data_IF_624165311512
#
_entry.id   IF_624165311512
#
_cell.length_a   1.000
_cell.length_b   1.000
_cell.length_c   1.000
_cell.angle_alpha   90.00
_cell.angle_beta   90.00
_cell.angle_gamma   90.00
#
_symmetry.space_group_name_H-M   'P 1'
#
loop_
_entity.id
_entity.type
_entity.pdbx_description
1 polymer ?
#
# COMPACT_ATOMS: atom_id res chain seq x y z
N UNK A 1 21.00 -28.52 26.55
CA UNK A 1 21.17 -26.78 26.92
C UNK A 1 22.10 -26.05 26.44
N UNK A 2 20.93 -25.11 25.05
CA UNK A 2 21.68 -24.18 25.15
C UNK A 2 21.33 -23.06 25.76
N UNK A 3 21.90 -22.54 26.29
CA UNK A 3 22.28 -20.87 27.23
C UNK A 3 23.04 -20.18 27.29
N UNK A 4 22.54 -19.08 27.44
CA UNK A 4 23.55 -17.18 27.29
C UNK A 4 23.74 -17.43 26.63
N UNK A 5 23.30 -17.55 25.06
CA UNK A 5 23.94 -17.08 23.63
C UNK A 5 23.51 -16.12 23.10
N UNK A 6 24.20 -15.32 21.88
CA UNK A 6 23.76 -13.81 21.15
C UNK A 6 23.08 -14.60 19.99
N UNK A 7 21.88 -14.60 19.51
CA UNK A 7 21.69 -15.24 17.82
C UNK A 7 21.16 -14.45 17.28
N UNK A 8 21.47 -13.98 16.02
CA UNK A 8 21.79 -12.64 15.45
C UNK A 8 21.44 -13.13 13.28
N UNK A 9 20.48 -12.08 13.66
CA UNK A 9 20.35 -12.16 11.84
C UNK A 9 20.76 -13.18 11.08
N UNK A 10 20.23 -14.35 11.41
CA UNK A 10 19.95 -15.30 10.75
C UNK A 10 18.96 -15.47 9.67
N UNK A 11 19.34 -15.28 8.25
CA UNK A 11 18.50 -14.97 6.84
C UNK A 11 17.03 -15.71 6.80
N UNK A 12 17.39 -16.88 7.06
CA UNK A 12 15.94 -17.67 7.09
C UNK A 12 15.88 -18.97 8.52
N UNK A 13 16.33 -18.24 9.33
CA UNK A 13 15.35 -18.43 10.92
C UNK A 13 16.52 -18.26 11.52
N UNK A 14 16.19 -18.26 12.96
CA UNK A 14 17.42 -18.18 14.21
C UNK A 14 17.87 -19.70 14.78
N UNK A 15 16.82 -20.07 15.68
CA UNK A 15 16.94 -21.72 16.17
C UNK A 15 15.98 -22.47 15.92
N UNK A 16 16.34 -23.71 14.88
CA UNK A 16 15.41 -24.92 15.10
C UNK A 16 15.72 -25.81 15.93
N UNK A 17 15.17 -26.42 16.78
CA UNK A 17 14.90 -27.34 17.36
C UNK A 17 14.55 -28.65 16.71
N UNK A 18 15.39 -29.39 16.98
CA UNK A 18 14.81 -31.22 16.12
C UNK A 18 14.45 -31.80 17.14
N UNK A 19 14.05 -33.03 16.78
CA UNK A 19 13.33 -34.22 17.84
C UNK A 19 14.21 -35.20 18.47
N UNK A 20 15.48 -34.63 19.36
CA UNK A 20 16.47 -34.59 20.43
C UNK A 20 15.82 -35.21 21.70
N UNK A 21 15.94 -36.08 22.70
CA UNK A 21 15.99 -36.36 23.73
C UNK A 21 16.50 -34.82 24.59
N UNK A 22 15.45 -34.03 25.83
CA UNK A 22 16.03 -33.36 26.58
C UNK A 22 16.51 -32.19 26.23
N UNK A 23 15.86 -31.41 25.66
CA UNK A 23 16.54 -29.74 25.37
C UNK A 23 16.13 -28.90 26.14
N UNK A 24 16.89 -27.76 26.95
CA UNK A 24 16.59 -27.45 27.78
C UNK A 24 17.29 -25.53 27.36
N UNK A 25 16.41 -24.31 27.10
CA UNK A 25 17.03 -22.98 26.99
C UNK A 25 16.50 -22.34 27.67
N UNK A 26 18.13 -21.94 27.82
CA UNK A 26 18.03 -21.02 29.06
C UNK A 26 19.11 -19.22 29.05
N UNK A 27 18.36 -18.19 29.06
CA UNK A 27 18.98 -16.86 28.71
C UNK A 27 19.49 -16.94 27.58
N UNK A 28 18.68 -16.98 26.08
CA UNK A 28 19.24 -16.79 25.29
C UNK A 28 18.67 -15.65 24.57
N UNK A 29 19.65 -15.03 24.13
CA UNK A 29 18.81 -13.44 23.67
C UNK A 29 19.06 -13.81 21.72
N UNK A 30 17.60 -13.57 20.76
CA UNK A 30 17.46 -13.80 19.68
C UNK A 30 17.22 -11.99 19.43
N UNK A 31 17.96 -11.90 18.34
CA UNK A 31 18.03 -10.10 17.30
C UNK A 31 17.60 -10.38 15.71
N UNK A 32 16.71 -10.08 15.64
CA UNK A 32 16.18 -10.43 14.35
C UNK A 32 16.12 -11.85 14.28
N UNK A 33 15.58 -12.80 14.83
CA UNK A 33 16.05 -14.11 15.06
C UNK A 33 14.73 -14.36 15.82
N UNK A 34 14.24 -15.77 15.88
CA UNK A 34 13.66 -16.14 17.08
C UNK A 34 13.53 -17.95 17.23
N UNK A 35 12.58 -18.60 17.55
CA UNK A 35 12.91 -20.12 17.79
C UNK A 35 11.44 -20.96 16.92
N UNK A 36 11.90 -21.81 16.42
CA UNK A 36 11.23 -22.66 15.49
C UNK A 36 11.55 -24.01 16.17
N UNK A 37 10.24 -24.81 16.87
CA UNK A 37 10.07 -26.12 17.14
C UNK A 37 9.58 -27.21 15.80
N UNK A 38 10.86 -27.65 15.08
CA UNK A 38 10.81 -28.04 13.89
C UNK A 38 9.93 -29.98 13.71
N UNK A 39 9.20 -29.95 13.27
CA UNK A 39 8.18 -31.50 13.05
C UNK A 39 8.99 -32.35 11.85
N UNK A 40 9.32 -33.47 12.49
CA UNK A 40 10.14 -34.79 11.82
C UNK A 40 9.67 -34.88 10.52
N UNK A 41 9.84 -35.21 9.01
CA UNK A 41 9.29 -35.57 8.20
C UNK A 41 7.92 -35.46 7.52
N UNK A 42 8.00 -34.07 6.25
CA UNK A 42 6.72 -34.18 5.69
C UNK A 42 7.14 -35.24 4.22
N UNK A 43 8.26 -35.88 4.70
CA UNK A 43 8.17 -37.49 3.70
C UNK A 43 7.70 -38.71 3.64
N UNK A 44 7.84 -39.01 5.05
CA UNK A 44 7.56 -40.44 5.56
C UNK A 44 6.10 -40.74 5.85
N UNK A 45 6.14 -41.78 5.45
CA UNK A 45 4.45 -42.02 6.09
C UNK A 45 4.39 -41.87 7.78
N UNK A 46 3.53 -41.38 8.39
CA UNK A 46 3.16 -41.50 9.40
C UNK A 46 2.09 -42.73 9.87
N UNK A 47 3.08 -43.90 10.68
CA UNK A 47 1.46 -44.72 11.15
C UNK A 47 0.75 -43.72 12.09
N UNK A 48 -0.40 -44.71 11.88
CA UNK A 48 -1.55 -44.15 12.76
C UNK A 48 -0.91 -43.74 14.32
N UNK A 49 0.10 -43.79 14.97
CA UNK A 49 0.62 -43.24 15.93
C UNK A 49 1.34 -42.07 15.87
N UNK A 50 0.73 -40.66 16.69
CA UNK A 50 1.21 -39.41 16.69
C UNK A 50 2.83 -39.22 16.88
N UNK A 51 3.78 -38.75 16.46
CA UNK A 51 5.40 -39.18 17.03
C UNK A 51 5.36 -38.92 18.48
N UNK A 52 6.24 -39.71 18.84
CA UNK A 52 6.30 -40.32 20.34
C UNK A 52 6.94 -38.96 20.90
N UNK A 53 7.04 -37.76 20.81
CA UNK A 53 7.41 -36.36 21.12
C UNK A 53 5.95 -35.54 21.62
N UNK A 54 4.74 -35.86 20.43
CA UNK A 54 3.83 -35.38 20.95
C UNK A 54 3.00 -36.34 21.45
N UNK A 55 3.86 -37.35 22.03
CA UNK A 55 3.12 -38.32 23.39
C UNK A 55 3.57 -37.33 24.59
N UNK A 56 5.03 -36.77 24.78
CA UNK A 56 5.16 -36.23 25.88
C UNK A 56 6.10 -35.01 25.92
N UNK A 57 5.70 -33.47 26.02
CA UNK A 57 5.73 -32.58 25.77
C UNK A 57 6.63 -31.59 26.53
N UNK A 58 6.65 -32.98 27.57
CA UNK A 58 7.73 -32.76 29.04
C UNK A 58 9.04 -32.51 28.77
N UNK A 59 9.55 -32.85 27.13
CA UNK A 59 10.65 -32.77 27.00
C UNK A 59 11.54 -31.88 26.62
N UNK A 60 10.52 -31.03 26.18
CA UNK A 60 11.33 -29.61 25.60
C UNK A 60 11.13 -28.81 26.68
N UNK A 61 12.21 -27.61 27.23
CA UNK A 61 12.24 -26.68 28.57
C UNK A 61 12.36 -25.78 28.11
N UNK A 62 11.36 -24.52 27.61
CA UNK A 62 12.42 -23.28 27.28
C UNK A 62 11.59 -22.21 29.06
N UNK A 63 12.97 -21.60 29.06
CA UNK A 63 12.38 -20.99 30.49
C UNK A 63 12.48 -19.34 30.08
N UNK A 64 11.86 -19.08 30.65
CA UNK A 64 10.84 -17.20 30.63
C UNK A 64 12.18 -16.25 30.37
N UNK A 65 13.41 -16.74 30.89
CA UNK A 65 14.42 -15.93 30.39
C UNK A 65 15.02 -15.57 29.27
N UNK A 66 14.58 -16.39 27.76
CA UNK A 66 14.98 -16.36 26.79
C UNK A 66 14.17 -14.96 26.24
N UNK A 67 14.86 -14.55 25.35
CA UNK A 67 14.14 -13.20 24.49
C UNK A 67 14.55 -13.09 23.03
N UNK A 68 13.63 -12.19 22.49
CA UNK A 68 13.68 -11.76 21.06
C UNK A 68 13.39 -10.36 20.85
N UNK A 69 14.54 -9.81 20.47
CA UNK A 69 14.30 -8.44 20.42
C UNK A 69 14.30 -7.95 21.58
N UNK A 70 15.04 -7.97 22.66
CA UNK A 70 14.55 -7.43 24.19
C UNK A 70 13.09 -7.95 24.57
N UNK A 71 12.16 -8.23 23.86
CA UNK A 71 10.90 -8.89 24.03
C UNK A 71 10.54 -10.37 24.86
N UNK A 72 10.49 -10.64 25.86
CA UNK A 72 9.92 -11.96 26.56
C UNK A 72 9.51 -13.06 25.01
N UNK A 73 10.01 -14.28 24.76
CA UNK A 73 9.51 -15.51 24.36
C UNK A 73 8.79 -16.42 25.08
N UNK A 74 7.83 -16.50 24.73
CA UNK A 74 6.46 -17.27 25.60
C UNK A 74 6.67 -19.18 25.08
N UNK A 75 6.59 -19.79 26.51
CA UNK A 75 6.40 -21.33 25.41
C UNK A 75 5.10 -21.87 26.75
N UNK A 76 4.13 -22.43 25.98
CA UNK A 76 3.10 -23.03 26.89
C UNK A 76 3.07 -24.29 26.60
N UNK A 77 2.57 -25.49 27.13
CA UNK A 77 2.32 -26.54 27.18
C UNK A 77 1.44 -27.31 27.72
N UNK A 78 1.17 -28.18 27.50
CA UNK A 78 -0.12 -29.22 28.19
C UNK A 78 -1.57 -28.77 29.22
N UNK A 79 -1.74 -27.47 27.73
CA UNK A 79 -2.69 -26.58 28.90
C UNK A 79 -4.01 -26.54 28.52
N UNK A 80 -4.80 -26.18 29.18
CA UNK A 80 -6.46 -25.89 28.69
C UNK A 80 -6.99 -24.20 29.63
N UNK A 81 -7.99 -24.05 28.40
CA UNK A 81 -8.79 -22.75 29.14
C UNK A 81 -7.51 -21.60 29.25
N UNK A 82 -5.98 -21.31 28.05
CA UNK A 82 -5.43 -20.40 28.40
C UNK A 82 -5.82 -19.23 27.55
N UNK A 83 -5.48 -17.98 27.82
CA UNK A 83 -5.62 -17.09 27.69
C UNK A 83 -4.44 -16.12 27.65
N UNK A 84 -3.78 -15.21 26.23
CA UNK A 84 -2.70 -14.62 26.31
C UNK A 84 -3.17 -13.31 25.57
N UNK A 85 -3.45 -12.00 26.25
CA UNK A 85 -4.03 -11.07 26.02
C UNK A 85 -3.19 -9.73 25.86
N UNK A 86 -3.16 -9.19 25.47
CA UNK A 86 -2.11 -7.95 25.12
C UNK A 86 -0.56 -7.87 25.89
N UNK A 87 -0.17 -9.00 26.15
CA UNK A 87 1.13 -9.23 26.36
C UNK A 87 2.34 -9.08 25.31
N UNK A 88 3.22 -7.75 25.50
CA UNK A 88 4.56 -7.69 24.51
C UNK A 88 5.73 -8.93 24.97
N UNK A 89 5.43 -9.61 23.56
CA UNK A 89 6.71 -10.48 23.61
C UNK A 89 7.06 -10.82 21.93
N UNK A 90 8.13 -11.24 21.92
CA UNK A 90 8.51 -11.43 20.56
C UNK A 90 8.44 -12.55 19.84
N UNK A 91 7.96 -13.65 20.38
CA UNK A 91 7.31 -14.84 19.84
C UNK A 91 6.44 -15.46 20.75
N UNK A 92 5.52 -16.31 20.15
CA UNK A 92 4.66 -16.99 20.79
C UNK A 92 4.60 -18.75 20.11
N UNK A 93 5.02 -19.82 21.17
CA UNK A 93 5.35 -20.85 21.05
C UNK A 93 4.12 -21.78 21.91
N UNK A 94 3.43 -22.67 21.43
CA UNK A 94 2.01 -23.28 22.05
C UNK A 94 2.50 -24.43 22.01
N UNK A 95 2.09 -25.81 22.73
CA UNK A 95 2.17 -26.91 22.34
C UNK A 95 1.27 -27.76 22.87
N UNK A 96 0.47 -28.97 22.47
CA UNK A 96 -0.36 -30.13 23.03
C UNK A 96 -1.67 -28.78 23.83
N UNK A 97 -2.21 -27.64 23.45
CA UNK A 97 -3.22 -27.40 24.37
C UNK A 97 -5.06 -26.88 23.83
N UNK A 98 -5.79 -26.97 24.71
CA UNK A 98 -7.08 -27.14 24.34
C UNK A 98 -7.74 -25.85 24.90
N UNK A 99 -8.63 -24.95 23.92
CA UNK A 99 -9.72 -23.97 24.31
C UNK A 99 -8.53 -22.79 24.47
N UNK A 100 -7.81 -22.61 23.49
CA UNK A 100 -6.91 -21.34 23.30
C UNK A 100 -7.33 -19.83 23.04
N UNK A 101 -7.21 -19.02 24.01
CA UNK A 101 -7.53 -17.44 23.48
C UNK A 101 -6.43 -16.95 23.05
N UNK A 102 -5.90 -16.03 22.14
CA UNK A 102 -4.74 -15.49 21.94
C UNK A 102 -5.47 -14.15 21.35
N UNK A 103 -5.13 -13.11 21.60
CA UNK A 103 -5.58 -11.82 21.85
C UNK A 103 -4.69 -10.42 22.09
N UNK A 104 -4.68 -9.31 20.80
CA UNK A 104 -4.31 -8.50 21.47
C UNK A 104 -2.55 -8.38 21.52
N UNK A 105 -1.85 -9.22 20.76
CA UNK A 105 -0.52 -9.57 20.90
C UNK A 105 0.17 -8.38 19.54
N UNK A 106 0.87 -8.03 19.90
CA UNK A 106 1.81 -6.99 18.87
C UNK A 106 3.56 -8.22 18.59
N UNK A 107 3.09 -8.37 17.64
CA UNK A 107 4.58 -9.74 17.25
C UNK A 107 5.54 -9.07 16.15
N UNK A 108 6.99 -8.82 16.05
CA UNK A 108 7.28 -8.48 14.98
C UNK A 108 9.11 -8.75 14.89
N UNK A 109 9.22 -8.90 13.83
CA UNK A 109 10.70 -8.91 13.69
C UNK A 109 10.95 -10.57 14.15
N UNK A 110 10.40 -11.61 14.16
CA UNK A 110 10.65 -12.87 15.05
C UNK A 110 11.24 -14.34 13.43
N UNK A 111 11.56 -15.00 13.69
CA UNK A 111 11.26 -16.36 12.98
C UNK A 111 9.78 -17.04 12.59
N UNK A 112 9.15 -17.02 13.67
CA UNK A 112 7.39 -17.01 13.61
C UNK A 112 7.10 -16.23 14.51
N UNK A 113 5.86 -15.99 14.40
CA UNK A 113 4.97 -14.57 15.19
C UNK A 113 4.64 -15.64 16.12
N UNK A 114 3.65 -16.37 15.84
CA UNK A 114 2.85 -17.22 16.68
C UNK A 114 2.77 -18.73 16.22
N UNK A 115 3.52 -19.47 16.45
CA UNK A 115 3.54 -20.91 16.48
C UNK A 115 2.33 -22.04 17.20
N UNK A 116 1.70 -22.59 16.88
CA UNK A 116 1.09 -23.47 17.31
C UNK A 116 1.02 -25.16 16.96
N UNK A 117 1.42 -26.22 17.46
CA UNK A 117 1.34 -27.41 17.62
C UNK A 117 0.16 -28.07 18.30
N UNK A 118 -0.64 -28.93 17.58
CA UNK A 118 -1.30 -30.14 18.23
C UNK A 118 -2.19 -29.03 19.43
N UNK A 119 -3.51 -27.98 18.57
CA UNK A 119 -4.25 -27.29 19.21
C UNK A 119 -5.41 -27.61 18.72
N UNK A 120 -6.01 -27.63 19.84
CA UNK A 120 -7.99 -27.53 19.97
C UNK A 120 -8.42 -26.28 19.95
N UNK A 121 -10.22 -26.44 19.89
CA UNK A 121 -10.77 -25.22 20.10
C UNK A 121 -10.23 -24.11 19.55
N UNK A 122 -9.53 -22.92 18.94
CA UNK A 122 -8.42 -22.11 19.47
C UNK A 122 -9.16 -20.72 18.29
N UNK A 123 -9.35 -19.80 19.09
CA UNK A 123 -9.49 -18.57 18.70
C UNK A 123 -8.12 -17.37 18.83
N UNK A 124 -8.02 -17.14 17.64
CA UNK A 124 -6.84 -15.77 17.70
C UNK A 124 -7.21 -14.81 16.90
N UNK A 125 -7.69 -13.77 17.66
CA UNK A 125 -8.26 -12.12 17.89
C UNK A 125 -7.21 -11.15 17.70
N UNK A 126 -7.29 -10.15 17.02
CA UNK A 126 -7.22 -8.62 17.04
C UNK A 126 -5.48 -9.15 17.19
N UNK A 127 -4.57 -9.26 16.97
CA UNK A 127 -3.36 -9.84 17.03
C UNK A 127 -2.41 -8.95 15.83
N UNK A 128 -1.18 -7.93 15.83
CA UNK A 128 -0.81 -7.72 14.61
C UNK A 128 0.79 -8.33 15.26
N UNK A 129 0.59 -9.20 13.36
CA UNK A 129 1.71 -10.07 13.28
C UNK A 129 2.42 -9.62 12.02
N UNK A 130 3.55 -9.23 12.15
CA UNK A 130 4.31 -8.70 11.04
C UNK A 130 5.86 -9.24 10.88
N UNK A 131 6.43 -8.97 9.38
CA UNK A 131 7.59 -8.79 9.52
C UNK A 131 8.37 -9.91 9.99
N UNK A 132 7.62 -11.48 9.93
CA UNK A 132 8.46 -12.69 10.47
C UNK A 132 9.57 -13.32 9.48
N UNK A 133 9.98 -13.69 9.56
CA UNK A 133 11.29 -14.57 8.44
C UNK A 133 10.63 -16.18 8.23
N UNK A 134 9.55 -16.87 8.76
CA UNK A 134 8.98 -17.41 8.01
C UNK A 134 7.31 -17.46 8.06
N UNK A 135 6.54 -17.70 9.27
CA UNK A 135 5.05 -17.26 9.07
C UNK A 135 4.34 -16.89 10.30
N UNK A 136 3.87 -15.83 9.80
CA UNK A 136 3.39 -14.91 11.18
C UNK A 136 2.49 -15.55 12.03
N UNK A 137 1.81 -16.67 11.46
CA UNK A 137 0.89 -17.37 12.05
C UNK A 137 1.29 -18.88 11.89
N UNK A 138 1.57 -19.53 12.05
CA UNK A 138 2.05 -21.21 12.14
C UNK A 138 0.65 -22.11 12.54
N UNK A 139 0.14 -23.13 12.37
CA UNK A 139 -0.63 -24.02 13.23
C UNK A 139 -0.56 -25.32 12.25
N UNK A 140 0.34 -26.36 13.51
CA UNK A 140 0.09 -27.71 12.48
C UNK A 140 -0.43 -28.55 13.86
N UNK A 141 -1.03 -29.31 13.14
CA UNK A 141 -2.04 -30.40 13.47
C UNK A 141 -2.97 -29.96 14.55
N UNK A 142 -3.68 -28.81 14.16
CA UNK A 142 -5.14 -27.95 14.55
C UNK A 142 -6.36 -28.77 14.54
N UNK A 143 -7.22 -28.74 15.40
CA UNK A 143 -8.83 -29.12 15.10
C UNK A 143 -9.31 -28.28 16.29
N UNK A 144 -10.33 -27.42 14.99
CA UNK A 144 -11.13 -26.52 15.26
C UNK A 144 -10.51 -25.14 15.55
N UNK A 145 -9.90 -24.24 14.95
CA UNK A 145 -9.56 -22.97 14.80
C UNK A 145 -10.01 -22.10 14.10
N UNK A 146 -10.16 -20.75 14.87
CA UNK A 146 -10.69 -19.61 14.07
C UNK A 146 -9.60 -18.40 14.16
N UNK A 147 -9.26 -17.81 12.87
CA UNK A 147 -8.16 -16.89 12.96
C UNK A 147 -9.29 -15.33 12.27
N UNK A 148 -9.62 -14.70 13.35
CA UNK A 148 -10.26 -13.55 13.03
C UNK A 148 -9.79 -12.42 13.44
N UNK A 149 -10.27 -11.40 12.25
CA UNK A 149 -9.96 -9.45 13.16
C UNK A 149 -8.35 -9.45 13.04
N UNK A 150 -7.63 -10.18 12.46
CA UNK A 150 -5.70 -9.93 12.58
C UNK A 150 -5.08 -8.72 11.56
N UNK A 151 -4.38 -8.40 12.17
CA UNK A 151 -3.59 -7.72 10.89
C UNK A 151 -2.02 -8.69 10.77
N UNK A 152 -2.01 -8.92 9.71
CA UNK A 152 -0.85 -10.09 9.45
C UNK A 152 -0.31 -8.85 7.93
N UNK A 153 0.57 -8.80 8.08
CA UNK A 153 1.71 -8.26 7.17
C UNK A 153 2.85 -8.46 6.76
N UNK A 154 3.44 -8.56 5.67
CA UNK A 154 5.18 -8.68 5.17
C UNK A 154 5.98 -9.78 6.41
N UNK A 155 5.08 -11.15 6.07
CA UNK A 155 5.23 -12.20 6.92
C UNK A 155 6.44 -13.42 5.46
N UNK A 156 7.11 -14.37 5.93
CA UNK A 156 8.28 -14.80 4.99
C UNK A 156 9.36 -14.21 4.53
N UNK A 157 10.35 -15.06 4.39
CA UNK A 157 11.38 -14.46 3.74
C UNK A 157 11.67 -14.90 1.97
N UNK A 158 12.40 -14.22 1.36
CA UNK A 158 12.91 -14.46 -0.10
C UNK A 158 11.15 -14.63 -1.32
N UNK A 159 10.14 -13.56 -0.98
CA UNK A 159 8.95 -13.67 -2.14
C UNK A 159 8.37 -15.01 -1.28
N UNK A 160 8.73 -15.51 -0.31
CA UNK A 160 7.53 -16.22 0.03
C UNK A 160 6.69 -15.59 1.28
N UNK A 161 5.32 -15.33 0.80
CA UNK A 161 4.06 -14.83 1.34
C UNK A 161 3.77 -15.89 2.35
N UNK A 162 3.85 -15.70 3.80
CA UNK A 162 3.07 -17.03 4.63
C UNK A 162 2.73 -16.31 5.80
N UNK A 163 1.48 -15.26 5.87
CA UNK A 163 1.08 -14.46 6.85
C UNK A 163 0.31 -15.37 7.61
N UNK A 164 -0.19 -16.57 7.29
CA UNK A 164 -1.16 -17.67 7.93
C UNK A 164 -0.79 -19.16 7.16
N UNK A 165 -0.33 -20.15 8.05
CA UNK A 165 0.20 -21.50 7.56
C UNK A 165 -0.94 -22.24 8.06
N UNK A 166 -1.54 -23.53 7.79
CA UNK A 166 -1.99 -24.04 8.47
C UNK A 166 -2.34 -25.70 8.32
N UNK A 167 -1.97 -26.68 8.85
CA UNK A 167 -1.88 -27.78 8.27
C UNK A 167 -2.43 -28.73 9.27
N UNK A 168 -3.57 -29.75 9.17
CA UNK A 168 -4.12 -31.11 9.95
C UNK A 168 -4.46 -32.24 8.63
N UNK A 169 -2.91 -32.72 8.72
CA UNK A 169 -3.44 -34.16 7.23
C UNK A 169 -3.71 -35.30 7.83
N UNK A 170 -3.98 -35.52 9.43
CA UNK A 170 -4.48 -36.67 10.07
C UNK A 170 -5.73 -36.31 10.91
N UNK A 171 -5.96 -35.13 10.62
CA UNK A 171 -7.10 -35.32 11.44
C UNK A 171 -8.71 -35.05 10.59
N UNK A 172 -9.52 -36.20 9.92
CA UNK A 172 -10.27 -35.92 8.70
C UNK A 172 -11.51 -34.93 8.90
N UNK A 173 -12.14 -34.72 10.07
CA UNK A 173 -12.94 -33.37 10.49
C UNK A 173 -12.44 -32.11 10.70
N UNK A 174 -11.39 -31.38 10.64
CA UNK A 174 -10.20 -30.45 11.16
C UNK A 174 -11.29 -29.21 10.54
N UNK A 175 -12.24 -28.69 11.25
CA UNK A 175 -12.47 -26.99 10.81
C UNK A 175 -11.82 -25.97 11.20
N UNK A 176 -11.33 -25.09 10.63
CA UNK A 176 -10.63 -23.97 9.70
C UNK A 176 -10.60 -23.15 9.72
N UNK A 177 -11.58 -21.71 10.20
CA UNK A 177 -11.75 -20.73 10.13
C UNK A 177 -10.79 -19.73 9.83
N UNK A 178 -11.19 -18.73 8.33
CA UNK A 178 -10.24 -17.38 8.57
C UNK A 178 -10.78 -16.53 7.74
N UNK A 179 -11.36 -15.54 8.60
CA UNK A 179 -12.07 -14.32 7.85
C UNK A 179 -12.09 -13.41 8.97
N UNK A 180 -12.51 -12.15 8.07
CA UNK A 180 -12.41 -10.50 8.60
C UNK A 180 -11.34 -10.53 9.06
N UNK A 181 -9.99 -10.94 8.63
CA UNK A 181 -8.32 -10.51 9.04
C UNK A 181 -7.97 -9.10 7.63
N UNK A 182 -6.80 -9.07 7.64
CA UNK A 182 -6.59 -7.65 6.94
C UNK A 182 -5.31 -8.68 6.91
N UNK A 183 -4.55 -8.96 5.38
CA UNK A 183 -3.44 -9.45 4.80
C UNK A 183 -3.12 -8.27 4.12
N UNK A 184 -1.56 -7.78 3.55
CA UNK A 184 -0.76 -6.57 3.64
C UNK A 184 0.26 -7.73 2.64
N UNK A 185 0.84 -7.66 1.58
CA UNK A 185 1.76 -8.80 0.82
C UNK A 185 2.11 -9.77 2.07
N UNK A 186 0.49 -10.50 2.19
CA UNK A 186 0.62 -11.64 2.92
C UNK A 186 0.03 -12.93 1.97
N UNK A 187 -0.42 -13.73 2.06
CA UNK A 187 -1.09 -14.96 2.07
C UNK A 187 -1.48 -16.09 3.39
N UNK A 188 -2.37 -16.81 2.92
CA UNK A 188 -2.85 -17.71 3.78
C UNK A 188 -2.97 -19.09 3.09
N UNK A 189 -2.77 -20.35 4.10
CA UNK A 189 -3.24 -21.57 3.49
C UNK A 189 -3.79 -22.43 4.56
N UNK A 190 -4.31 -23.63 4.00
CA UNK A 190 -4.81 -23.86 5.11
C UNK A 190 -5.67 -24.00 5.83
N UNK A 191 -6.66 -23.24 6.15
CA UNK A 191 -8.00 -22.82 6.75
C UNK A 191 -8.67 -22.05 5.43
N UNK A 192 -9.93 -22.28 5.50
CA UNK A 192 -11.23 -21.98 4.83
C UNK A 192 -11.20 -20.10 5.00
N UNK A 193 -11.26 -19.75 3.82
CA UNK A 193 -10.88 -17.85 3.69
C UNK A 193 -11.83 -17.30 3.95
N UNK A 194 -13.11 -17.75 4.32
CA UNK A 194 -14.76 -16.66 3.97
C UNK A 194 -15.47 -17.52 5.13
N UNK A 195 -16.07 -16.38 5.73
CA UNK A 195 -17.70 -16.86 6.40
C UNK A 195 -18.50 -16.76 5.56
N UNK A 196 -18.39 -17.31 4.53
CA UNK A 196 -19.89 -17.12 3.49
C UNK A 196 -20.62 -15.31 3.40
N UNK A 197 -21.24 -15.16 2.64
CA UNK A 197 -22.25 -14.10 2.30
C UNK A 197 -22.94 -14.00 3.56
N UNK A 198 -23.40 -12.45 3.87
CA UNK A 198 -22.94 -11.40 3.40
C UNK A 198 -21.90 -10.93 4.38
N UNK A 199 -21.79 -12.21 5.38
CA UNK A 199 -20.59 -11.70 6.49
C UNK A 199 -18.93 -11.27 5.68
N UNK A 200 -18.79 -11.70 4.95
CA UNK A 200 -17.68 -12.08 3.51
C UNK A 200 -16.09 -12.92 4.60
N UNK A 201 -14.92 -12.00 3.65
CA UNK A 201 -13.89 -13.52 4.01
C UNK A 201 -12.75 -12.26 4.37
N UNK A 202 -11.69 -12.31 4.44
CA UNK A 202 -10.75 -11.15 4.41
C UNK A 202 -10.25 -10.18 3.33
N UNK A 203 -9.35 -9.65 4.13
CA UNK A 203 -9.07 -8.57 2.98
C UNK A 203 -7.48 -8.33 2.16
N UNK A 204 -7.05 -8.58 0.86
CA UNK A 204 -6.23 -9.20 0.79
C UNK A 204 -5.59 -8.10 0.15
N UNK A 205 -4.05 -7.14 0.25
CA UNK A 205 -3.76 -6.56 0.12
C UNK A 205 -2.32 -7.17 -0.90
N UNK A 206 -1.80 -7.10 -2.17
CA UNK A 206 -2.78 -5.93 -2.98
C UNK A 206 -3.73 -6.66 -4.00
N UNK A 207 -3.96 -7.75 -3.40
CA UNK A 207 -4.73 -8.69 -4.63
C UNK A 207 -6.80 -7.92 -4.98
N UNK A 208 -6.88 -7.27 -3.98
CA UNK A 208 -8.17 -6.96 -4.23
C UNK A 208 -7.86 -5.18 -4.61
N UNK A 209 -6.97 -4.37 -5.06
CA UNK A 209 -6.44 -3.56 -5.89
C UNK A 209 -7.25 -3.49 -6.56
N UNK A 210 -6.83 -4.47 -7.91
CA UNK A 210 -7.26 -4.74 -8.86
C UNK A 210 -8.80 -5.14 -8.94
N UNK A 211 -9.35 -5.71 -7.68
CA UNK A 211 -10.88 -6.32 -7.50
C UNK A 211 -12.21 -5.19 -7.96
N UNK A 212 -13.12 -5.50 -8.41
CA UNK A 212 -14.10 -4.70 -8.88
C UNK A 212 -15.69 -4.99 -7.75
N UNK A 213 -16.20 -4.19 -7.26
CA UNK A 213 -17.19 -4.39 -6.11
C UNK A 213 -18.15 -3.65 -7.03
N UNK A 214 -19.30 -3.83 -7.95
CA UNK A 214 -20.44 -3.29 -8.66
C UNK A 214 -21.67 -3.88 -8.02
N UNK A 215 -21.54 -5.32 -7.15
CA UNK A 215 -23.32 -5.97 -7.92
C UNK A 215 -22.92 -6.80 -6.08
N UNK A 216 -24.12 -6.94 -5.92
CA UNK A 216 -24.93 -7.78 -4.42
C UNK A 216 -25.20 -9.07 -4.28
N UNK A 217 -25.31 -9.65 -3.70
CA UNK A 217 -25.70 -10.95 -2.91
C UNK A 217 -24.97 -12.18 -3.10
N UNK A 218 -25.36 -12.99 -2.83
CA UNK A 218 -24.48 -14.38 -2.35
C UNK A 218 -23.78 -14.90 -4.01
N UNK A 219 -24.14 -14.45 -5.00
CA UNK A 219 -23.54 -15.01 -6.13
C UNK A 219 -22.81 -13.61 -6.82
N UNK A 220 -23.12 -12.43 -6.09
CA UNK A 220 -22.39 -11.05 -6.66
C UNK A 220 -23.13 -11.08 -8.14
N UNK A 221 -24.11 -11.20 -8.33
CA UNK A 221 -24.78 -10.67 -9.79
C UNK A 221 -25.78 -9.77 -9.46
N UNK A 222 -26.14 -9.13 -8.43
CA UNK A 222 -27.62 -7.98 -8.31
C UNK A 222 -26.88 -6.38 -8.69
N UNK A 223 -26.32 -6.33 -9.96
CA UNK A 223 -26.02 -5.06 -9.66
C UNK A 223 -27.21 -3.83 -10.31
N UNK A 224 -26.67 -2.44 -9.67
CA UNK A 224 -25.67 -1.79 -9.46
C UNK A 224 -25.39 -1.89 -8.45
N UNK A 225 -25.59 -2.34 -6.91
CA UNK A 225 -25.50 -1.98 -5.93
C UNK A 225 -24.26 -2.97 -4.88
N UNK A 226 -23.35 -2.22 -5.14
CA UNK A 226 -21.86 -2.63 -4.53
C UNK A 226 -22.27 -3.12 -2.75
N UNK A 227 -21.32 -3.53 -2.20
CA UNK A 227 -21.86 -3.87 -0.65
C UNK A 227 -20.62 -4.57 0.03
N UNK A 228 -19.07 -3.45 -0.54
CA UNK A 228 -17.87 -3.97 -0.09
C UNK A 228 -16.99 -5.27 0.04
N UNK A 229 -17.83 -6.18 -0.75
CA UNK A 229 -17.46 -7.40 -0.86
C UNK A 229 -17.04 -7.02 -2.69
N UNK A 230 -15.67 -8.23 -2.89
CA UNK A 230 -15.36 -8.08 -4.18
C UNK A 230 -16.15 -9.10 -5.57
N UNK A 231 -17.41 -8.53 -6.51
CA UNK A 231 -17.57 -9.05 -7.01
C UNK A 231 -16.93 -10.74 -7.89
N UNK A 232 -15.63 -11.08 -7.55
CA UNK A 232 -14.89 -11.90 -7.89
C UNK A 232 -14.26 -12.30 -6.77
N UNK A 233 -14.66 -13.52 -6.13
CA UNK A 233 -13.07 -14.06 -5.81
C UNK A 233 -12.49 -15.07 -5.81
N UNK A 234 -11.46 -15.63 -5.27
CA UNK A 234 -10.32 -17.04 -5.36
C UNK A 234 -10.98 -18.06 -4.79
N UNK A 235 -10.20 -18.42 -3.55
CA UNK A 235 -9.66 -18.92 -3.07
C UNK A 235 -10.90 -18.30 -1.28
N UNK A 236 -10.66 -17.46 -1.07
CA UNK A 236 -11.82 -16.69 -0.44
C UNK A 236 -12.54 -16.37 -1.49
N UNK A 237 -13.92 -16.60 -1.22
CA UNK A 237 -15.11 -15.94 -2.24
C UNK A 237 -15.95 -15.19 -1.90
N UNK A 238 -15.56 -14.32 -0.63
CA UNK A 238 -15.73 -12.91 -0.51
C UNK A 238 -15.18 -12.07 -0.05
N UNK A 239 -14.12 -11.92 -0.96
CA UNK A 239 -12.75 -11.09 -0.29
C UNK A 239 -13.62 -9.90 -0.27
N UNK A 240 -12.98 -9.18 1.08
CA UNK A 240 -13.45 -7.50 1.29
C UNK A 240 -12.90 -6.47 0.76
N UNK A 241 -13.35 -5.49 0.14
CA UNK A 241 -12.84 -4.56 -0.90
C UNK A 241 -12.07 -3.36 0.04
N UNK A 242 -11.77 -3.54 1.19
CA UNK A 242 -11.39 -2.41 2.38
C UNK A 242 -11.08 -3.63 3.64
N UNK A 243 -9.96 -2.65 4.48
CA UNK A 243 -9.55 -3.98 5.71
C UNK A 243 -10.61 -3.73 6.54
N UNK A 244 -10.60 -5.00 6.87
CA UNK A 244 -11.84 -5.21 8.14
C UNK A 244 -11.02 -4.87 9.47
N UNK A 245 -12.72 -3.90 10.23
CA UNK A 245 -12.03 -3.11 11.59
C UNK A 245 -13.22 -4.24 12.90
N UNK A 246 -11.70 -4.96 13.51
CA UNK A 246 -12.47 -5.90 14.39
C UNK A 246 -13.55 -5.07 15.77
N UNK A 247 -13.52 -3.94 15.26
CA UNK A 247 -13.71 -2.89 16.79
C UNK A 247 -15.14 -2.22 15.44
N UNK A 248 -16.11 -1.05 16.12
CA UNK A 248 -16.39 0.11 15.16
C UNK A 248 -15.16 0.95 15.87
N UNK A 249 -14.27 1.54 14.63
CA UNK A 249 -13.09 2.55 14.39
C UNK A 249 -13.38 3.94 15.29
N UNK A 250 -13.40 4.37 16.01
CA UNK A 250 -13.57 5.81 16.04
C UNK A 250 -12.40 6.58 16.15
N UNK A 251 -11.20 6.14 16.14
CA UNK A 251 -10.16 6.98 15.98
C UNK A 251 -10.31 7.80 14.62
N UNK A 252 -9.71 9.47 14.36
CA UNK A 252 -10.28 9.66 12.79
C UNK A 252 -9.00 9.57 12.55
N UNK A 253 -9.08 9.77 10.93
CA UNK A 253 -7.30 9.90 10.31
C UNK A 253 -6.82 11.22 10.63
N UNK A 254 -5.13 10.88 11.20
CA UNK A 254 -4.49 11.97 11.43
C UNK A 254 -3.39 12.16 10.22
N UNK A 255 -3.26 13.99 9.93
CA UNK A 255 -2.47 13.63 9.11
C UNK A 255 -1.19 14.12 9.26
N UNK A 256 0.06 12.96 9.49
CA UNK A 256 1.52 13.25 9.70
C UNK A 256 2.64 14.62 9.55
N UNK A 257 3.02 14.68 10.66
CA UNK A 257 4.06 16.07 10.98
C UNK A 257 4.88 16.03 9.19
N UNK A 258 4.45 17.02 8.83
CA UNK A 258 5.83 17.20 7.62
C UNK A 258 5.74 17.29 6.36
N UNK A 259 4.09 16.39 6.05
CA UNK A 259 3.34 16.58 5.59
C UNK A 259 2.41 17.15 4.48
N UNK A 260 2.84 18.79 4.25
CA UNK A 260 1.92 19.38 3.40
C UNK A 260 1.33 18.58 2.15
N UNK A 261 0.22 19.22 2.07
CA UNK A 261 -0.81 19.54 0.57
C UNK A 261 0.23 20.28 -0.09
N UNK A 262 0.89 19.90 -1.17
CA UNK A 262 1.31 20.90 -2.39
C UNK A 262 0.49 21.32 -3.88
N UNK A 263 0.83 22.30 -4.12
CA UNK A 263 -0.01 22.73 -5.16
C UNK A 263 1.08 22.12 -6.58
N UNK A 264 0.66 22.12 -7.39
CA UNK A 264 1.75 21.82 -8.67
C UNK A 264 0.62 22.17 -10.24
N UNK A 265 1.31 21.97 -11.43
CA UNK A 265 0.49 22.61 -12.91
C UNK A 265 -0.63 23.45 -12.53
N UNK A 266 -0.40 24.99 -11.96
CA UNK A 266 -1.16 26.01 -11.67
C UNK A 266 -1.30 26.32 -13.11
N UNK A 267 -2.64 26.23 -13.82
CA UNK A 267 -2.90 27.07 -15.24
C UNK A 267 -3.47 28.53 -15.27
N UNK A 268 -4.45 29.06 -15.76
CA UNK A 268 -4.76 30.18 -16.20
C UNK A 268 -6.26 29.38 -15.40
N UNK A 269 -6.69 28.55 -15.31
CA UNK A 269 -8.28 28.28 -14.70
C UNK A 269 -8.00 26.97 -13.79
N UNK A 270 -6.96 26.27 -13.51
CA UNK A 270 -6.65 25.10 -13.14
C UNK A 270 -6.08 25.06 -12.38
N UNK A 271 -5.88 23.72 -10.84
CA UNK A 271 -4.36 23.67 -10.13
C UNK A 271 -4.51 22.53 -9.78
N UNK A 272 -3.32 21.38 -9.81
CA UNK A 272 -3.13 20.27 -9.24
C UNK A 272 -2.72 20.28 -7.82
N UNK A 273 -3.88 19.61 -6.90
CA UNK A 273 -3.86 19.53 -5.38
C UNK A 273 -2.74 18.25 -5.39
N UNK A 274 -2.18 18.02 -4.51
CA UNK A 274 -1.30 16.21 -4.17
C UNK A 274 -0.82 16.55 -2.90
N UNK A 275 -1.24 15.32 -2.19
CA UNK A 275 -0.75 14.61 -0.55
C UNK A 275 -0.85 13.37 -0.41
N UNK A 276 0.16 13.27 0.54
CA UNK A 276 0.06 12.01 1.09
C UNK A 276 -0.60 11.37 1.63
N UNK A 277 -1.06 10.03 1.52
CA UNK A 277 -1.65 9.50 2.79
C UNK A 277 -1.79 9.85 4.14
N UNK A 278 -3.05 10.21 4.96
CA UNK A 278 -3.04 10.28 5.90
C UNK A 278 -2.83 9.32 6.84
N UNK A 279 -2.53 9.02 8.42
CA UNK A 279 -2.49 7.63 9.13
C UNK A 279 -3.45 7.62 9.32
N UNK A 280 -3.71 6.32 9.82
CA UNK A 280 -5.29 5.92 10.64
C UNK A 280 -5.04 4.16 10.67
N UNK A 281 -5.44 3.73 12.19
CA UNK A 281 -5.59 2.67 12.60
C UNK A 281 -6.02 1.47 11.54
N UNK A 282 -7.11 1.78 10.90
CA UNK A 282 -7.56 1.75 10.21
C UNK A 282 -7.60 1.73 8.55
N UNK A 283 -7.17 2.68 8.26
CA UNK A 283 -7.03 3.10 6.44
C UNK A 283 -8.13 3.91 6.16
N UNK A 284 -7.57 4.82 5.71
CA UNK A 284 -8.16 5.91 4.71
C UNK A 284 -8.98 5.33 3.50
N UNK A 285 -10.24 5.88 3.19
CA UNK A 285 -11.00 5.48 2.21
C UNK A 285 -11.29 6.31 1.37
N UNK A 286 -11.19 7.86 1.67
CA UNK A 286 -11.69 8.73 0.34
C UNK A 286 -11.10 10.21 1.31
N UNK A 287 -10.88 11.28 0.51
CA UNK A 287 -10.57 12.53 1.00
C UNK A 287 -11.33 13.44 0.34
N UNK A 288 -11.98 14.21 1.37
CA UNK A 288 -12.82 15.61 1.06
C UNK A 288 -11.82 16.79 0.63
N UNK A 289 -11.93 17.32 -0.90
CA UNK A 289 -11.24 18.17 -0.73
C UNK A 289 -12.30 19.63 -0.52
N UNK A 290 -11.51 20.60 0.00
CA UNK A 290 -12.20 21.70 0.25
C UNK A 290 -11.89 23.04 -0.35
N UNK A 291 -12.30 23.83 -0.85
CA UNK A 291 -11.80 25.36 -1.33
C UNK A 291 -12.96 26.46 -0.07
N UNK A 292 -11.78 26.84 0.62
CA UNK A 292 -12.72 27.82 1.76
C UNK A 292 -13.19 26.50 2.71
N UNK A 293 -14.64 27.25 2.60
CA UNK A 293 -15.57 25.77 3.26
C UNK A 293 -16.51 25.25 2.51
N UNK A 294 -16.09 25.30 1.04
CA UNK A 294 -17.25 24.35 0.36
C UNK A 294 -16.32 23.55 -0.21
N UNK A 295 -17.08 22.21 0.29
CA UNK A 295 -16.68 20.97 -0.66
C UNK A 295 -17.12 21.24 -2.08
N UNK A 296 -15.49 20.90 -2.79
CA UNK A 296 -15.23 20.58 -4.19
C UNK A 296 -14.98 19.63 -5.13
N UNK A 297 -14.50 17.96 -4.09
CA UNK A 297 -14.36 17.10 -4.81
C UNK A 297 -14.23 16.08 -3.37
N UNK A 298 -14.87 14.87 -3.83
CA UNK A 298 -14.54 13.11 -3.05
C UNK A 298 -13.58 12.60 -3.62
N UNK A 299 -12.45 12.27 -3.42
CA UNK A 299 -11.41 11.56 -3.91
C UNK A 299 -10.92 10.11 -3.04
N UNK A 300 -11.19 9.00 -3.85
CA UNK A 300 -11.60 7.97 -3.22
C UNK A 300 -9.70 7.35 -3.01
N UNK A 301 -9.59 6.66 -2.17
CA UNK A 301 -8.22 6.42 -1.28
C UNK A 301 -7.93 5.01 -2.36
N UNK A 302 -8.33 4.79 -3.03
CA UNK A 302 -8.29 3.73 -4.33
C UNK A 302 -7.41 4.10 -5.49
N UNK A 303 -7.83 5.62 -5.80
CA UNK A 303 -7.32 6.02 -7.06
C UNK A 303 -6.01 6.72 -6.20
N UNK A 304 -4.67 5.83 -6.48
CA UNK A 304 -3.55 6.50 -6.05
C UNK A 304 -2.87 6.81 -7.49
N UNK A 305 -2.36 7.34 -7.49
CA UNK A 305 -1.51 8.55 -8.03
C UNK A 305 -0.03 8.42 -8.02
N UNK A 306 1.50 8.52 -8.85
CA UNK A 306 2.33 7.95 -8.39
C UNK A 306 2.97 9.79 -8.55
N UNK A 307 3.36 10.07 -7.29
CA UNK A 307 3.40 11.56 -6.50
C UNK A 307 5.17 11.67 -6.70
N UNK A 308 5.88 12.34 -7.53
CA UNK A 308 7.51 12.77 -7.59
C UNK A 308 7.32 14.19 -6.36
N UNK A 309 7.24 13.47 -5.00
CA UNK A 309 7.20 14.54 -3.88
C UNK A 309 8.63 13.94 -3.17
N UNK A 310 9.58 15.04 -3.54
CA UNK A 310 10.95 15.41 -3.18
C UNK A 310 10.96 15.90 -1.60
N UNK A 311 10.56 14.75 -0.58
CA UNK A 311 10.78 14.65 0.17
C UNK A 311 11.49 13.84 1.15
N UNK A 312 12.90 13.53 1.98
CA UNK A 312 13.63 12.71 2.66
C UNK A 312 12.88 11.85 3.60
N UNK A 313 12.92 10.48 3.33
CA UNK A 313 13.08 9.79 3.75
C UNK A 313 13.09 7.85 2.69
N UNK A 314 14.45 7.31 3.62
CA UNK A 314 14.93 6.06 3.06
C UNK A 314 14.29 5.02 1.62
N UNK A 315 15.29 5.58 0.64
CA UNK A 315 15.29 4.71 -0.69
C UNK A 315 15.27 2.82 -0.36
N UNK A 316 14.75 2.49 -1.41
CA UNK A 316 15.13 1.03 -1.88
C UNK A 316 16.18 0.87 -2.52
N UNK A 317 16.48 -0.46 -2.74
CA UNK A 317 17.50 -1.13 -3.23
C UNK A 317 18.20 -0.21 -4.31
N UNK A 318 17.19 0.23 -5.48
CA UNK A 318 17.46 0.95 -6.90
C UNK A 318 17.26 2.27 -6.32
N UNK A 319 17.81 3.14 -5.52
CA UNK A 319 17.57 4.55 -5.66
C UNK A 319 16.64 5.06 -6.04
N UNK A 320 15.40 4.78 -6.17
CA UNK A 320 14.37 5.51 -6.05
C UNK A 320 13.08 5.36 -5.61
N UNK A 321 13.04 6.38 -4.55
CA UNK A 321 11.60 6.11 -3.64
C UNK A 321 10.41 6.76 -4.54
N UNK A 322 9.91 5.70 -5.01
CA UNK A 322 8.38 6.14 -5.78
C UNK A 322 7.54 6.35 -4.55
N UNK A 323 7.19 7.76 -4.22
CA UNK A 323 5.47 7.69 -3.29
C UNK A 323 4.65 7.89 -4.28
N UNK A 324 3.53 6.87 -3.47
CA UNK A 324 2.53 6.73 -4.12
C UNK A 324 1.59 7.79 -2.87
N UNK A 325 0.72 8.47 -3.33
CA UNK A 325 -0.07 9.53 -2.95
C UNK A 325 -1.71 9.45 -3.91
N UNK A 326 -1.77 10.84 -3.50
CA UNK A 326 -3.15 10.93 -4.06
C UNK A 326 -3.14 12.67 -4.48
N UNK A 327 -4.07 13.15 -5.51
CA UNK A 327 -4.11 14.40 -5.95
C UNK A 327 -5.16 14.07 -6.39
N UNK A 328 -5.90 15.18 -7.02
CA UNK A 328 -7.26 16.22 -7.73
C UNK A 328 -6.64 17.71 -8.21
N UNK A 329 -6.72 17.68 -10.00
CA UNK A 329 -6.90 18.46 -10.42
C UNK A 329 -8.05 19.62 -10.27
N UNK A 330 -8.48 20.67 -9.66
CA UNK A 330 -9.31 21.73 -9.55
C UNK A 330 -9.44 22.19 -10.92
N UNK A 331 -10.31 22.13 -11.55
CA UNK A 331 -10.46 23.29 -12.77
C UNK A 331 -12.14 24.46 -12.51
N UNK A 332 -11.98 25.68 -13.34
CA UNK A 332 -12.93 26.63 -13.80
C UNK A 332 -12.58 27.43 -12.49
N UNK A 333 -11.17 27.59 -11.78
CA UNK A 333 -10.74 28.78 -10.98
C UNK A 333 -10.73 30.22 -11.78
N UNK A 334 -11.27 30.79 -11.54
CA UNK A 334 -10.42 32.85 -11.76
C UNK A 334 -9.47 33.34 -12.33
N UNK A 335 -8.73 33.31 -13.16
CA UNK A 335 -7.08 33.93 -13.13
C UNK A 335 -7.28 34.96 -12.42
N UNK A 336 -5.52 34.82 -11.76
CA UNK A 336 -5.11 35.94 -11.23
C UNK A 336 -5.98 36.15 -9.73
N UNK A 337 -6.97 35.13 -9.63
CA UNK A 337 -7.54 35.04 -8.37
C UNK A 337 -6.46 34.29 -7.24
N UNK A 338 -6.37 34.23 -5.93
CA UNK A 338 -5.42 33.35 -4.94
C UNK A 338 -7.29 32.69 -4.21
N UNK A 339 -6.45 31.33 -3.97
CA UNK A 339 -7.76 30.15 -3.39
C UNK A 339 -6.82 29.61 -2.40
N UNK A 340 -7.40 29.45 -1.42
CA UNK A 340 -7.00 28.22 -0.16
C UNK A 340 -7.69 27.17 -0.34
N UNK A 341 -7.24 25.88 -0.06
CA UNK A 341 -7.73 24.52 -0.17
C UNK A 341 -7.26 24.03 0.90
N UNK A 342 -7.58 22.99 1.65
CA UNK A 342 -7.58 22.17 3.04
C UNK A 342 -8.40 20.98 2.19
N UNK A 343 -7.85 19.72 2.72
CA UNK A 343 -7.79 18.43 2.34
C UNK A 343 -8.73 17.95 4.25
N UNK A 344 -9.58 17.05 3.86
CA UNK A 344 -10.08 16.34 5.16
C UNK A 344 -10.03 14.55 4.34
N UNK A 345 -9.02 13.61 5.73
CA UNK A 345 -8.90 12.15 5.40
C UNK A 345 -10.39 11.69 6.29
N UNK A 346 -10.72 10.96 5.32
CA UNK A 346 -11.93 9.88 5.91
C UNK A 346 -11.67 8.10 6.14
N UNK A 347 -11.58 7.66 7.43
CA UNK A 347 -11.65 6.45 7.39
C UNK A 347 -12.83 5.56 6.98
N UNK A 348 -12.75 4.43 6.80
CA UNK A 348 -13.58 3.45 6.54
C UNK A 348 -14.83 3.24 7.61
N UNK A 349 -15.15 3.64 8.76
CA UNK A 349 -15.89 3.91 9.21
C UNK A 349 -16.28 5.34 9.58
N UNK A 350 -15.84 5.97 8.99
CA UNK A 350 -16.51 7.50 8.11
C UNK A 350 -16.07 8.43 9.33
N UNK A 351 -14.98 8.33 10.32
CA UNK A 351 -14.45 9.09 10.92
C UNK A 351 -13.66 10.30 10.26
N UNK A 352 -13.65 11.69 10.63
CA UNK A 352 -13.06 12.15 9.49
C UNK A 352 -11.65 13.12 10.14
N UNK A 353 -10.53 13.47 9.81
CA UNK A 353 -9.24 13.91 9.71
C UNK A 353 -9.21 15.19 10.24
N UNK A 354 -8.77 16.12 11.34
CA UNK A 354 -8.61 17.81 11.23
C UNK A 354 -8.12 17.72 9.92
N UNK A 355 -8.80 18.97 9.26
CA UNK A 355 -8.32 19.32 8.40
C UNK A 355 -6.53 19.81 7.81
N UNK A 356 -5.80 19.23 6.88
CA UNK A 356 -4.90 19.50 6.48
C UNK A 356 -4.57 20.75 6.62
N UNK A 357 -3.19 20.89 7.07
CA UNK A 357 -2.71 22.52 6.82
C UNK A 357 -3.15 23.39 5.08
N UNK A 358 -3.55 24.37 5.52
CA UNK A 358 -4.16 25.19 4.26
C UNK A 358 -3.21 25.63 3.52
N UNK A 359 -2.83 25.40 2.12
CA UNK A 359 -2.41 25.60 0.79
C UNK A 359 -3.41 26.58 0.27
N UNK A 360 -2.42 27.74 0.14
CA UNK A 360 -2.84 28.97 -1.05
C UNK A 360 -2.09 28.69 -2.12
N UNK A 361 -3.12 29.41 -3.30
CA UNK A 361 -2.44 28.97 -4.47
C UNK A 361 -2.98 30.43 -5.17
N UNK A 362 -2.25 31.24 -5.91
CA UNK A 362 -2.54 32.42 -6.85
C UNK A 362 -2.41 31.58 -8.31
N UNK A 363 -3.74 32.12 -8.95
CA UNK A 363 -4.02 30.95 -10.59
C UNK A 363 -3.23 32.13 -11.38
N UNK A 364 -2.38 31.78 -12.34
CA UNK A 364 -1.78 32.16 -13.31
C UNK A 364 -2.50 33.13 -14.21
N UNK A 365 -2.37 34.72 -14.17
CA UNK A 365 -3.23 35.97 -14.80
C UNK A 365 -3.07 35.53 -16.35
N UNK A 366 -4.60 35.84 -17.19
CA UNK A 366 -4.64 35.57 -17.97
C UNK A 366 -3.90 36.15 -19.21
N UNK A 367 -3.27 37.49 -18.43
CA UNK A 367 -2.49 38.11 -19.11
C UNK A 367 -1.02 38.20 -19.60
N UNK A 368 -0.37 36.96 -18.57
CA UNK A 368 0.85 36.54 -18.06
C UNK A 368 1.20 35.63 -19.64
N UNK A 369 0.46 34.89 -19.95
CA UNK A 369 0.65 33.78 -21.15
C UNK A 369 0.77 35.52 -22.52
N UNK A 370 -0.64 35.85 -22.56
CA UNK A 370 -0.33 36.57 -23.71
C UNK A 370 0.72 37.59 -23.72
N UNK A 371 1.68 37.83 -22.91
CA UNK A 371 2.44 38.57 -22.99
C UNK A 371 3.92 37.57 -23.54
N UNK A 372 3.99 36.70 -23.18
CA UNK A 372 5.36 35.61 -23.79
C UNK A 372 4.67 35.63 -25.37
N UNK A 373 3.66 35.28 -25.38
CA UNK A 373 3.37 35.03 -27.27
C UNK A 373 3.50 36.26 -28.03
N UNK A 374 3.44 37.43 -27.06
CA UNK A 374 3.45 38.59 -27.89
C UNK A 374 5.21 38.82 -28.13
N UNK A 375 6.17 38.69 -26.80
CA UNK A 375 7.31 38.83 -27.01
C UNK A 375 8.07 37.74 -28.28
N UNK A 376 7.67 36.14 -28.05
CA UNK A 376 8.11 35.33 -28.65
C UNK A 376 7.95 35.44 -30.46
N UNK A 377 6.75 36.35 -30.89
CA UNK A 377 6.18 36.86 -31.92
C UNK A 377 7.25 38.17 -32.49
N UNK A 378 7.58 38.91 -31.42
CA UNK A 378 8.17 40.32 -31.57
C UNK A 378 9.86 39.80 -32.04
N UNK A 379 10.25 38.47 -30.99
CA UNK A 379 11.66 38.03 -31.22
C UNK A 379 11.70 37.30 -32.39
N UNK A 380 10.34 36.48 -32.81
CA UNK A 380 11.03 35.81 -34.32
C UNK A 380 10.89 37.19 -35.60
N UNK A 381 10.02 38.07 -34.96
CA UNK A 381 9.77 38.77 -36.39
C UNK A 381 11.24 39.32 -36.17
N UNK A 382 11.80 40.47 -35.65
CA UNK A 382 13.45 40.46 -35.34
C UNK A 382 14.38 39.62 -35.77
N UNK A 383 14.05 38.39 -35.43
CA UNK A 383 15.47 37.55 -36.01
C UNK A 383 14.76 37.71 -37.73
N UNK A 384 14.20 37.68 -38.24
CA UNK A 384 13.43 37.83 -39.62
C UNK A 384 14.01 38.46 -40.27
N UNK A 385 13.84 39.94 -39.52
CA UNK A 385 14.14 40.79 -40.42
C UNK A 385 15.95 41.33 -40.66
N UNK A 386 16.40 40.70 -39.27
CA UNK A 386 18.34 40.46 -39.12
C UNK A 386 18.74 39.40 -40.14
N UNK A 387 18.01 38.57 -40.34
CA UNK A 387 18.23 37.34 -41.86
C UNK A 387 18.15 38.14 -43.26
N UNK A 388 17.18 38.79 -43.52
CA UNK A 388 16.87 39.41 -44.33
C UNK A 388 17.66 40.50 -44.70
N UNK A 389 18.21 41.48 -43.93
CA UNK A 389 18.93 42.32 -43.83
C UNK A 389 20.86 42.03 -43.81
N UNK A 390 20.99 40.42 -43.27
CA UNK A 390 22.05 40.55 -43.60
C UNK A 390 21.88 39.36 -44.67
N UNK A 391 21.14 38.73 -45.15
CA UNK A 391 21.19 38.73 -46.72
C UNK A 391 21.29 39.56 -47.94
N UNK A 392 20.21 40.58 -47.71
CA UNK A 392 20.97 41.88 -48.20
C UNK A 392 22.16 42.75 -48.25
N UNK A 393 22.89 42.81 -47.52
CA UNK A 393 24.20 43.06 -47.00
C UNK A 393 25.29 42.29 -47.46
N UNK A 394 24.72 40.84 -47.37
CA UNK A 394 25.62 39.51 -48.32
C UNK A 394 26.00 39.92 -49.98
N UNK A 395 24.92 39.98 -50.44
CA UNK A 395 24.01 40.29 -51.71
C UNK A 395 24.97 41.35 -52.33
N UNK A 396 24.73 42.15 -51.92
CA UNK A 396 25.44 43.58 -51.82
C UNK A 396 27.21 43.48 -52.11
N UNK A 397 27.63 42.90 -50.68
CA UNK A 397 29.08 42.44 -51.01
C UNK A 397 29.27 41.36 -52.55
N UNK A 398 28.67 40.70 -52.72
CA UNK A 398 29.02 39.44 -53.23
C UNK A 398 28.99 39.76 -54.69
N UNK A 399 27.70 41.03 -54.91
CA UNK A 399 27.88 41.24 -56.25
C UNK A 399 28.23 43.03 -56.19
N UNK A 400 29.45 43.39 -55.76
CA UNK A 400 30.39 44.42 -55.81
C UNK A 400 30.43 44.86 -57.31
N UNK A 401 29.53 43.88 -58.72
CA UNK A 401 29.32 44.30 -60.02
C UNK A 401 27.62 45.05 -60.59
N UNK A 402 27.67 46.20 -61.11
CA UNK A 402 25.80 46.47 -60.95
C UNK A 402 25.82 45.36 -62.22
N UNK A 403 24.70 44.80 -61.12
CA UNK A 403 23.89 43.89 -62.41
C UNK A 403 23.17 44.69 -62.90
N UNK A 404 23.30 44.44 -64.34
CA UNK A 404 22.43 44.92 -65.61
C UNK A 404 21.17 44.30 -65.28
N UNK A 405 20.33 45.38 -64.87
CA UNK A 405 18.93 45.16 -64.95
C UNK A 405 18.53 44.09 -66.04
N UNK A 406 18.32 42.83 -66.37
CA UNK A 406 17.31 42.24 -66.80
C UNK A 406 15.78 42.91 -66.50
N UNK A 407 15.29 43.84 -66.73
CA UNK A 407 13.57 44.70 -66.45
C UNK A 407 13.06 43.18 -66.52
N UNK A 408 13.02 42.57 -65.56
CA UNK A 408 11.40 41.80 -65.81
C UNK A 408 10.36 42.08 -65.15
N UNK A 409 9.61 43.34 -65.15
CA UNK A 409 8.13 43.47 -64.66
C UNK A 409 7.57 42.41 -64.42
N UNK A 410 7.24 42.43 -63.16
CA UNK A 410 5.96 41.79 -62.54
C UNK A 410 6.30 41.18 -61.49
N UNK A 411 6.10 41.17 -59.99
CA UNK A 411 6.40 40.34 -58.77
C UNK A 411 5.81 39.06 -58.92
N UNK A 412 6.79 37.76 -58.40
CA UNK A 412 6.20 36.35 -58.70
C UNK A 412 4.82 36.30 -58.35
N UNK A 413 4.34 35.20 -59.11
CA UNK A 413 3.03 34.76 -58.22
C UNK A 413 2.67 34.23 -57.00
N UNK A 414 4.11 33.84 -56.37
CA UNK A 414 3.92 33.68 -54.88
C UNK A 414 3.15 34.94 -54.21
N UNK A 415 4.55 36.08 -54.59
CA UNK A 415 4.72 37.15 -53.30
C UNK A 415 2.44 37.84 -53.70
N UNK A 416 2.38 37.49 -54.56
CA UNK A 416 0.59 38.13 -54.96
C UNK A 416 0.02 36.64 -53.91
N UNK A 417 -0.23 35.58 -54.04
CA UNK A 417 -0.65 34.56 -53.84
C UNK A 417 -0.68 34.78 -52.04
N UNK A 418 0.48 35.39 -51.80
CA UNK A 418 1.12 35.21 -50.08
C UNK A 418 0.15 36.30 -49.64
N UNK A 419 0.04 37.55 -50.20
CA UNK A 419 -0.70 38.66 -49.74
C UNK A 419 -2.08 38.46 -50.09
N UNK A 420 -2.55 38.06 -50.61
CA UNK A 420 -4.09 37.42 -50.58
C UNK A 420 -4.41 36.77 -49.72
N UNK A 421 -3.72 35.61 -49.58
CA UNK A 421 -4.11 35.04 -48.33
C UNK A 421 -3.95 35.51 -47.09
N UNK A 422 -2.64 36.08 -46.65
CA UNK A 422 -3.15 37.42 -45.63
C UNK A 422 -4.16 38.28 -45.63
N UNK A 423 -4.78 38.52 -46.61
CA UNK A 423 -5.87 39.67 -46.69
C UNK A 423 -7.01 39.22 -46.70
N UNK A 424 -6.93 37.81 -47.26
CA UNK A 424 -8.44 36.94 -46.95
C UNK A 424 -8.37 36.42 -45.25
N UNK A 425 -7.22 36.10 -44.16
CA UNK A 425 -7.22 36.08 -43.12
C UNK A 425 -7.62 36.78 -42.09
N UNK A 426 -7.14 37.79 -42.45
CA UNK A 426 -7.35 39.69 -41.41
C UNK A 426 -8.73 40.38 -41.63
N UNK A 427 -9.56 39.31 -42.97
CA UNK A 427 -11.16 39.91 -43.03
C UNK A 427 -11.80 39.02 -42.29
N UNK A 428 -11.29 37.61 -41.99
CA UNK A 428 -12.45 36.12 -41.43
C UNK A 428 -12.21 37.22 -40.11
N UNK A 429 -11.07 37.34 -38.93
CA UNK A 429 -10.63 37.77 -37.63
C UNK A 429 -11.54 38.79 -37.40
N UNK A 430 -12.69 39.67 -38.11
CA UNK A 430 -13.46 40.24 -37.78
C UNK A 430 -14.83 40.32 -37.67
N UNK A 431 -15.37 38.71 -38.25
CA UNK A 431 -16.77 38.17 -37.77
C UNK A 431 -16.76 36.53 -37.45
N UNK A 432 -16.48 36.67 -36.12
CA UNK A 432 -16.87 35.53 -35.18
C UNK A 432 -16.82 35.90 -34.05
#
# INVERSE_FOLDING_TARGET
LVSYNQIAYNYAGGLGLGVGPMDTLVGNNFTGDGLKISLPGASTPFTSALPTFFADPSRLQIASDNSINGKPLLYYTKCTNLAINGIPLGELLVVNCRNLRISNLHIYESTLGIQLIDVNDTLITGNSVNSNTESGIRMDYYNNATVVGNNISNNGADGSVNGVAAASPFQPNTVGLLYHNNFIDDLASGLMQDNGYPSGGNYWWPAVVSAVDNCSGLKQDICPKPDGIADKGGTDRYPLMHPYLAMPDTSPPAWLPNQPVVVRDVGQDSATLLWLRAADDVGVVNYLVYRGDTLVANVSADSLMPIDLYVHVRADAAGKGLYYGYGYTITGLASGTTYTFKVIAVDLAGNRSSPSQAVTVTIVPSWQTQATWIIVSVVLAGLVTASILSLWLWMRRTHGHPLQTQKRDQPSSIVQRVISKIRGRLRQGKSN
#
